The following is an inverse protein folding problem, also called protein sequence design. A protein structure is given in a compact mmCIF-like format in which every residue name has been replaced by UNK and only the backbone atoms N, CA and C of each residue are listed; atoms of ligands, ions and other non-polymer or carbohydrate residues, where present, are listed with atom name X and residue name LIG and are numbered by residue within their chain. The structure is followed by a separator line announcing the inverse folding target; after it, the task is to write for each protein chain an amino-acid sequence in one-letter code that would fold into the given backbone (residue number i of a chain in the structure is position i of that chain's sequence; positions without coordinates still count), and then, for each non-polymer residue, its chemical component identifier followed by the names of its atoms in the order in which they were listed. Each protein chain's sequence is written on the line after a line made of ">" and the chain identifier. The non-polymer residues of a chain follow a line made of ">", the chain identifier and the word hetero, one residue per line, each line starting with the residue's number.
data_IF_200194688953
#
_entry.id   IF_200194688953
#
_cell.length_a   1.000
_cell.length_b   1.000
_cell.length_c   1.000
_cell.angle_alpha   90.00
_cell.angle_beta   90.00
_cell.angle_gamma   90.00
#
_symmetry.space_group_name_H-M   'P 1'
#
loop_
_entity.id
_entity.type
_entity.pdbx_description
1 polymer ?
#
# COMPACT_ATOMS: atom_id res chain seq x y z
N UNK A 1 -27.15 11.64 6.51
CA UNK A 1 -25.70 12.17 7.23
C UNK A 1 -24.58 10.84 6.82
N UNK A 2 -24.21 11.12 5.86
CA UNK A 2 -23.27 10.10 4.89
C UNK A 2 -21.84 10.95 4.54
N UNK A 3 -21.52 11.78 5.19
CA UNK A 3 -20.42 12.38 4.43
C UNK A 3 -19.02 12.49 5.50
N UNK A 4 -19.92 11.82 6.92
CA UNK A 4 -18.69 12.07 8.05
C UNK A 4 -17.98 10.70 7.75
N UNK A 5 -18.56 9.58 7.49
CA UNK A 5 -17.90 7.97 7.43
C UNK A 5 -16.84 7.79 6.34
N UNK A 6 -16.49 9.09 5.27
CA UNK A 6 -15.35 8.86 4.53
C UNK A 6 -14.36 9.47 5.09
N UNK A 7 -14.40 10.38 6.57
CA UNK A 7 -13.13 10.78 7.11
C UNK A 7 -12.10 9.89 7.91
N UNK A 8 -12.64 8.84 8.38
CA UNK A 8 -11.79 7.73 9.21
C UNK A 8 -11.16 6.75 8.45
N UNK A 9 -10.83 6.57 7.10
CA UNK A 9 -10.38 5.77 6.45
C UNK A 9 -8.69 6.43 5.96
N UNK A 10 -8.76 7.95 6.41
CA UNK A 10 -7.15 8.21 6.37
C UNK A 10 -6.28 7.87 8.02
N UNK A 11 -6.32 6.42 7.43
CA UNK A 11 -5.16 6.04 7.99
C UNK A 11 -3.76 6.61 7.07
N UNK A 12 -3.51 7.55 7.22
CA UNK A 12 -2.21 8.08 6.54
C UNK A 12 -1.09 7.40 6.68
N UNK A 13 -0.82 6.43 5.49
CA UNK A 13 0.11 5.75 5.31
C UNK A 13 0.21 6.68 4.28
N UNK A 14 1.36 7.59 4.99
CA UNK A 14 2.13 8.87 3.74
C UNK A 14 3.24 7.60 2.98
N UNK A 15 3.45 6.58 2.95
CA UNK A 15 4.48 5.81 2.12
C UNK A 15 3.58 5.06 1.42
N UNK A 16 2.52 5.43 0.06
CA UNK A 16 2.64 4.64 -0.93
C UNK A 16 3.73 3.89 -1.67
N UNK A 17 3.36 2.69 -1.62
CA UNK A 17 4.51 1.40 -2.68
C UNK A 17 4.71 2.73 -4.22
N UNK A 18 5.59 2.25 -4.37
CA UNK A 18 6.05 3.03 -5.83
C UNK A 18 5.97 1.92 -7.17
N UNK A 19 5.34 0.87 -6.64
CA UNK A 19 5.51 0.14 -7.92
C UNK A 19 4.04 0.30 -8.77
N UNK A 20 4.55 0.20 -9.93
CA UNK A 20 2.99 0.29 -10.72
C UNK A 20 2.17 -0.60 -10.60
N UNK A 21 1.03 -0.38 -10.18
CA UNK A 21 -0.43 -1.30 -9.99
C UNK A 21 -0.38 -1.69 -8.52
N UNK A 22 0.56 -1.41 -7.77
CA UNK A 22 0.70 -2.11 -6.52
C UNK A 22 -0.11 -0.53 -5.71
N UNK A 23 -0.94 -0.65 -5.02
CA UNK A 23 -1.94 0.06 -3.93
C UNK A 23 -1.66 0.12 -2.67
N UNK A 24 -0.80 -0.83 -2.18
CA UNK A 24 -0.46 -0.90 -0.70
C UNK A 24 0.34 0.77 -0.07
N UNK A 25 -0.10 0.74 0.87
CA UNK A 25 0.21 1.62 1.92
C UNK A 25 0.53 1.42 3.10
N UNK A 26 2.13 1.97 3.46
CA UNK A 26 2.70 2.07 4.85
C UNK A 26 2.70 3.29 5.89
N UNK A 27 2.97 2.99 6.83
CA UNK A 27 2.46 3.99 7.85
C UNK A 27 4.23 4.83 8.15
N UNK A 28 5.31 3.89 7.28
CA UNK A 28 6.60 4.03 7.86
C UNK A 28 7.17 3.99 6.45
N UNK A 29 8.56 4.55 6.11
CA UNK A 29 9.18 4.42 5.13
C UNK A 29 9.99 3.03 4.81
N UNK A 30 10.81 2.91 6.46
CA UNK A 30 11.49 1.20 6.37
C UNK A 30 10.28 0.28 5.73
N UNK A 31 8.92 -0.11 6.42
CA UNK A 31 8.22 -1.07 5.80
C UNK A 31 7.87 -1.26 4.24
N UNK A 32 7.89 0.62 4.03
CA UNK A 32 7.63 0.77 2.30
C UNK A 32 8.89 -0.09 1.43
N UNK A 33 9.83 0.23 2.00
CA UNK A 33 11.37 -0.07 1.35
C UNK A 33 11.37 -1.54 1.86
N UNK A 34 11.01 -2.29 2.45
CA UNK A 34 11.04 -3.81 2.68
C UNK A 34 9.99 -4.30 1.94
N UNK A 35 8.76 -3.34 1.47
CA UNK A 35 7.93 -4.26 0.43
C UNK A 35 7.81 -3.87 -0.60
N UNK A 36 8.86 -3.02 -0.85
CA UNK A 36 9.24 -2.87 -2.07
C UNK A 36 10.52 -3.47 -2.93
N UNK A 37 11.11 -4.27 -2.17
CA UNK A 37 12.35 -5.36 -2.45
C UNK A 37 11.44 -6.48 -2.67
N UNK A 38 10.08 -6.92 -2.04
CA UNK A 38 9.48 -7.63 -3.02
C UNK A 38 8.90 -7.96 -4.05
N UNK A 39 8.50 -6.68 -4.86
CA UNK A 39 8.19 -6.32 -6.46
C UNK A 39 9.92 -7.26 -6.98
N UNK A 40 10.51 -6.75 -6.62
CA UNK A 40 11.95 -6.92 -7.29
C UNK A 40 12.54 -8.23 -7.36
N UNK A 41 11.75 -9.12 -6.30
CA UNK A 41 12.24 -10.56 -6.45
C UNK A 41 10.72 -11.19 -7.32
N UNK A 42 11.38 -11.96 -8.35
CA UNK A 42 9.88 -12.44 -8.73
C UNK A 42 9.51 -13.88 -8.31
N UNK A 43 9.46 -13.97 -7.21
CA UNK A 43 9.17 -15.34 -6.50
C UNK A 43 8.18 -15.23 -6.13
N UNK A 44 7.11 -14.19 -5.95
CA UNK A 44 5.55 -14.35 -5.22
C UNK A 44 5.10 -13.25 -6.20
N UNK A 45 4.13 -14.21 -7.13
CA UNK A 45 2.96 -14.49 -7.88
C UNK A 45 1.74 -14.22 -6.91
N UNK A 46 1.67 -13.05 -5.83
CA UNK A 46 -0.09 -12.59 -5.38
C UNK A 46 -0.63 -12.03 -5.94
N UNK A 47 -1.40 -11.86 -7.19
CA UNK A 47 -3.07 -11.15 -7.60
C UNK A 47 -3.16 -10.84 -7.19
N UNK A 48 -3.61 -9.64 -6.44
CA UNK A 48 -4.44 -8.79 -5.99
C UNK A 48 -5.74 -8.62 -6.55
N UNK A 49 -6.67 -9.41 -5.84
CA UNK A 49 -7.97 -9.68 -6.33
C UNK A 49 -8.63 -8.35 -6.33
N UNK A 50 -9.36 -8.83 -6.92
CA UNK A 50 -10.72 -7.97 -7.73
C UNK A 50 -11.51 -7.01 -6.77
#
# INVERSE_FOLDING_TARGET
>A
HLARHNRIHTGEKNFPCLFPGCQSRFSRQDNMMQHYRTHMSPKSRRTQRS
#
